data_IF_074655239331
#
_entry.id   IF_074655239331
#
_cell.length_a   1.000
_cell.length_b   1.000
_cell.length_c   1.000
_cell.angle_alpha   90.00
_cell.angle_beta   90.00
_cell.angle_gamma   90.00
#
_symmetry.space_group_name_H-M   'P 1'
#
loop_
_entity.id
_entity.type
_entity.pdbx_description
1 polymer ?
#
# COMPACT_ATOMS: atom_id res chain seq x y z
N UNK A 1 -34.14 -18.43 19.96
CA UNK A 1 -32.82 -17.79 20.83
C UNK A 1 -32.78 -16.59 20.83
N UNK A 2 -32.58 -16.05 22.44
CA UNK A 2 -32.42 -14.75 21.96
C UNK A 2 -30.81 -14.52 22.12
N UNK A 3 -30.45 -13.16 21.76
CA UNK A 3 -29.00 -12.56 22.40
C UNK A 3 -28.76 -11.06 22.72
N UNK A 4 -28.09 -10.71 23.93
CA UNK A 4 -27.81 -9.19 23.84
C UNK A 4 -26.14 -8.93 23.73
N UNK A 5 -25.88 -7.93 23.03
CA UNK A 5 -24.71 -7.06 23.01
C UNK A 5 -24.53 -6.13 24.04
N UNK A 6 -23.92 -6.87 24.90
CA UNK A 6 -22.81 -5.69 26.02
C UNK A 6 -22.09 -5.30 25.74
N UNK A 7 -22.28 -3.48 25.27
CA UNK A 7 -21.21 -2.77 24.44
C UNK A 7 -19.91 -2.69 25.30
N UNK A 8 -18.79 -2.65 24.50
CA UNK A 8 -17.13 -2.89 25.46
C UNK A 8 -17.46 -4.34 26.21
N UNK A 9 -18.06 -5.26 26.35
CA UNK A 9 -17.45 -6.05 26.67
C UNK A 9 -17.90 -8.07 26.37
N UNK A 10 -18.77 -7.74 25.06
CA UNK A 10 -19.18 -9.02 24.75
C UNK A 10 -20.85 -9.07 24.69
N UNK A 11 -21.01 -10.61 24.38
CA UNK A 11 -22.78 -10.99 24.01
C UNK A 11 -22.73 -11.77 25.12
N UNK A 12 -24.40 -11.88 25.64
CA UNK A 12 -25.40 -12.84 26.35
C UNK A 12 -25.82 -13.15 25.31
N UNK A 13 -26.03 -14.94 25.30
CA UNK A 13 -27.13 -15.50 23.87
C UNK A 13 -27.78 -16.99 24.91
N UNK A 14 -28.77 -16.54 25.13
CA UNK A 14 -30.23 -17.55 25.58
C UNK A 14 -30.09 -18.64 24.39
N UNK A 15 -29.62 -20.22 24.81
CA UNK A 15 -29.89 -20.94 24.11
C UNK A 15 -30.69 -22.10 24.70
N UNK A 16 -31.49 -23.49 23.92
CA UNK A 16 -31.79 -24.24 24.96
C UNK A 16 -31.10 -25.06 26.03
N UNK A 17 -29.76 -24.95 25.53
CA UNK A 17 -28.64 -25.83 26.68
C UNK A 17 -28.33 -24.65 27.77
N UNK A 18 -28.70 -23.76 27.77
CA UNK A 18 -28.85 -22.35 28.80
C UNK A 18 -28.06 -21.32 28.35
N UNK A 19 -27.60 -20.47 29.08
CA UNK A 19 -27.23 -19.27 29.18
C UNK A 19 -25.70 -19.08 28.50
N UNK A 20 -25.26 -19.00 27.13
CA UNK A 20 -23.81 -18.39 26.60
C UNK A 20 -23.34 -16.86 27.53
N UNK A 21 -22.44 -16.31 27.35
CA UNK A 21 -21.37 -15.14 27.73
C UNK A 21 -20.34 -15.90 26.33
N UNK A 22 -20.08 -14.78 26.17
CA UNK A 22 -18.73 -14.63 25.23
C UNK A 22 -18.64 -13.20 25.21
N UNK A 23 -16.90 -13.11 25.70
CA UNK A 23 -16.47 -11.62 25.80
C UNK A 23 -15.47 -11.49 26.38
N UNK A 24 -14.69 -10.59 26.48
CA UNK A 24 -13.86 -10.34 27.25
C UNK A 24 -13.62 -10.38 28.93
N UNK A 25 -12.57 -10.40 29.24
CA UNK A 25 -12.22 -10.79 30.89
C UNK A 25 -13.22 -9.78 31.56
N UNK A 26 -13.73 -9.01 31.35
CA UNK A 26 -14.29 -7.82 32.19
C UNK A 26 -15.89 -8.40 31.97
N UNK A 27 -16.59 -9.00 31.02
CA UNK A 27 -17.69 -9.71 30.78
C UNK A 27 -17.81 -10.71 31.99
N UNK A 28 -16.68 -11.34 32.48
CA UNK A 28 -16.53 -12.62 32.87
C UNK A 28 -16.63 -12.45 34.55
N UNK A 29 -15.72 -11.61 34.75
CA UNK A 29 -15.83 -11.22 35.76
C UNK A 29 -16.70 -9.97 36.82
N UNK A 30 -18.04 -9.94 36.11
CA UNK A 30 -18.87 -8.99 36.37
C UNK A 30 -19.99 -10.32 36.47
N UNK A 31 -19.93 -11.39 35.71
CA UNK A 31 -21.08 -12.49 36.03
C UNK A 31 -20.23 -13.54 36.93
N UNK A 32 -19.18 -13.19 37.96
CA UNK A 32 -18.60 -14.20 38.96
C UNK A 32 -17.78 -15.34 38.63
N UNK A 33 -17.70 -15.51 36.98
CA UNK A 33 -16.66 -16.50 36.25
C UNK A 33 -15.39 -16.48 36.87
N UNK A 34 -14.81 -16.94 37.45
CA UNK A 34 -13.34 -17.66 37.73
C UNK A 34 -12.97 -18.26 36.21
N UNK A 35 -11.72 -17.72 36.07
CA UNK A 35 -11.13 -17.73 34.48
C UNK A 35 -9.47 -18.02 35.24
N UNK A 36 -8.78 -18.84 34.54
CA UNK A 36 -7.15 -19.18 34.42
C UNK A 36 -6.43 -17.31 33.97
N UNK A 37 -5.46 -17.83 34.89
CA UNK A 37 -4.48 -16.32 34.96
C UNK A 37 -3.87 -16.88 33.59
N UNK A 38 -4.47 -16.75 32.46
CA UNK A 38 -3.43 -16.78 31.31
C UNK A 38 -3.51 -15.19 30.33
N UNK A 39 -2.41 -15.12 30.07
CA UNK A 39 -2.17 -13.21 29.35
C UNK A 39 -1.99 -13.12 28.33
N UNK A 40 -2.86 -13.50 27.54
CA UNK A 40 -3.22 -13.23 26.15
C UNK A 40 -3.83 -12.03 25.43
N UNK A 41 -4.06 -10.74 25.02
CA UNK A 41 -4.69 -9.97 25.01
C UNK A 41 -5.66 -9.78 23.52
N UNK A 42 -6.01 -10.87 22.83
CA UNK A 42 -7.08 -11.19 22.30
C UNK A 42 -7.70 -12.48 21.85
N UNK A 43 -8.69 -12.93 23.46
CA UNK A 43 -9.49 -13.94 23.81
C UNK A 43 -10.62 -13.09 24.26
N UNK A 44 -11.42 -14.37 23.14
CA UNK A 44 -12.92 -14.27 23.70
C UNK A 44 -13.45 -15.92 24.53
N UNK A 45 -13.25 -14.99 25.82
CA UNK A 45 -14.01 -15.87 26.67
C UNK A 45 -15.18 -16.48 26.73
N UNK A 46 -15.52 -17.93 26.90
CA UNK A 46 -16.89 -18.37 26.66
C UNK A 46 -17.25 -19.30 27.51
N UNK A 47 -18.39 -18.97 28.72
CA UNK A 47 -19.00 -19.63 29.45
C UNK A 47 -20.63 -19.92 29.32
N UNK A 48 -20.55 -20.86 29.80
CA UNK A 48 -22.01 -21.75 29.60
C UNK A 48 -22.54 -22.02 30.87
N UNK A 49 -23.84 -21.38 31.70
CA UNK A 49 -24.95 -22.01 32.62
C UNK A 49 -23.64 -21.09 33.87
N UNK A 50 -22.88 -20.45 33.78
CA UNK A 50 -21.75 -19.83 34.67
C UNK A 50 -20.64 -20.13 35.20
N UNK A 51 -20.40 -21.40 33.91
CA UNK A 51 -18.69 -22.07 34.00
C UNK A 51 -18.10 -21.88 33.08
N UNK A 52 -17.02 -21.17 33.39
CA UNK A 52 -15.90 -21.09 32.21
C UNK A 52 -15.92 -22.36 31.38
N UNK A 53 -15.94 -22.00 29.78
CA UNK A 53 -15.53 -23.59 29.31
C UNK A 53 -14.64 -23.69 27.64
N UNK A 54 -13.69 -22.50 27.68
CA UNK A 54 -12.74 -22.50 27.66
C UNK A 54 -12.41 -20.25 26.68
N UNK A 55 -11.96 -20.71 26.00
CA UNK A 55 -11.37 -19.48 25.22
C UNK A 55 -11.70 -19.46 23.44
N UNK A 56 -11.14 -18.89 23.00
CA UNK A 56 -11.17 -18.38 21.40
C UNK A 56 -10.22 -17.25 21.32
N UNK A 57 -8.81 -17.80 20.82
CA UNK A 57 -8.09 -17.03 20.37
C UNK A 57 -8.37 -16.15 18.43
N UNK A 58 -8.62 -15.36 18.45
CA UNK A 58 -8.26 -14.36 17.76
C UNK A 58 -7.02 -14.22 17.38
N UNK A 59 -6.45 -14.48 16.45
CA UNK A 59 -4.99 -14.21 16.38
C UNK A 59 -5.72 -13.65 14.31
N UNK A 60 -4.99 -12.39 13.93
CA UNK A 60 -5.04 -11.77 12.62
C UNK A 60 -3.54 -12.52 12.47
N UNK A 61 -4.14 -13.36 10.96
CA UNK A 61 -3.16 -14.02 10.32
C UNK A 61 -2.10 -12.82 9.43
N UNK A 62 -1.38 -13.22 8.88
CA UNK A 62 -0.57 -12.59 7.91
C UNK A 62 -1.29 -13.30 6.61
N UNK A 63 -1.42 -12.10 5.92
CA UNK A 63 -1.84 -12.36 4.25
C UNK A 63 -0.86 -12.92 3.50
N UNK A 64 -1.13 -14.19 2.70
CA UNK A 64 -0.26 -14.85 2.15
C UNK A 64 0.75 -14.35 1.36
N UNK A 65 0.49 -13.53 0.40
CA UNK A 65 1.00 -12.61 -0.46
C UNK A 65 2.15 -11.71 0.57
N UNK A 66 2.35 -11.30 1.81
CA UNK A 66 2.80 -9.95 2.36
C UNK A 66 4.19 -10.59 2.69
N UNK A 67 4.59 -11.72 2.76
CA UNK A 67 5.81 -11.68 2.66
C UNK A 67 6.73 -11.87 1.14
N UNK A 68 5.99 -12.37 0.25
CA UNK A 68 6.30 -12.00 -1.30
C UNK A 68 6.48 -10.39 -1.70
N UNK A 69 5.56 -9.63 -1.00
CA UNK A 69 4.99 -8.20 -1.31
C UNK A 69 6.46 -7.53 -0.77
N UNK A 70 6.85 -7.93 0.62
CA UNK A 70 7.90 -7.46 1.10
C UNK A 70 9.36 -7.76 0.46
N UNK A 71 9.48 -8.88 0.04
CA UNK A 71 10.68 -9.11 -0.81
C UNK A 71 11.05 -8.20 -1.97
N UNK A 72 9.79 -8.13 -2.88
CA UNK A 72 9.97 -7.26 -4.39
C UNK A 72 9.70 -5.84 -3.85
N UNK A 73 9.63 -5.45 -3.05
CA UNK A 73 9.86 -4.04 -2.23
C UNK A 73 11.38 -3.75 -2.06
N UNK A 74 12.07 -4.85 -1.13
CA UNK A 74 13.60 -4.90 -0.63
C UNK A 74 14.19 -5.07 -2.15
N UNK A 75 13.86 -5.96 -3.60
CA UNK A 75 14.44 -5.65 -4.25
C UNK A 75 14.38 -4.04 -5.39
N UNK A 76 13.47 -3.32 -5.27
CA UNK A 76 13.14 -2.44 -5.48
C UNK A 76 13.94 -1.36 -4.67
N UNK A 77 14.78 -1.72 -3.60
CA UNK A 77 15.67 -1.03 -3.00
C UNK A 77 15.04 0.14 -1.56
N UNK A 78 13.72 -0.74 -1.47
CA UNK A 78 12.56 0.18 -0.71
C UNK A 78 12.59 -1.03 0.73
N UNK A 79 12.75 -0.45 1.84
CA UNK A 79 12.95 -0.51 3.17
C UNK A 79 11.25 -0.40 3.68
N UNK A 80 10.72 -1.69 4.21
CA UNK A 80 9.41 -1.61 4.80
C UNK A 80 9.02 -1.79 6.10
N UNK A 81 8.41 -0.94 6.88
CA UNK A 81 8.05 -0.44 7.63
C UNK A 81 6.88 -0.61 8.14
N UNK A 82 6.15 -1.41 9.44
CA UNK A 82 4.40 -1.77 9.73
C UNK A 82 4.20 -0.40 10.81
N UNK A 83 3.12 0.11 10.93
CA UNK A 83 2.83 0.93 11.79
C UNK A 83 1.64 0.44 12.05
N UNK A 84 1.14 0.08 13.36
CA UNK A 84 0.06 -0.52 13.87
C UNK A 84 -0.19 -0.10 15.08
N UNK A 85 -1.75 -0.09 15.46
CA UNK A 85 -2.15 -0.24 16.78
C UNK A 85 -2.16 -1.21 17.43
N UNK A 86 -1.62 -2.69 17.11
CA UNK A 86 -1.48 -3.51 17.95
C UNK A 86 -0.87 -3.47 19.22
N UNK A 87 -0.42 -4.67 19.74
CA UNK A 87 0.55 -4.45 20.88
C UNK A 87 2.21 -5.11 20.25
N UNK A 88 2.85 -4.09 20.89
CA UNK A 88 4.45 -4.88 21.08
C UNK A 88 4.93 -6.49 20.76
N UNK A 89 4.23 -7.35 21.13
CA UNK A 89 4.31 -8.65 20.74
C UNK A 89 3.70 -9.08 20.00
N UNK A 90 2.65 -8.81 19.18
CA UNK A 90 1.81 -9.09 18.31
C UNK A 90 2.57 -8.55 16.90
N UNK A 91 2.61 -7.51 17.07
CA UNK A 91 3.26 -6.55 15.85
C UNK A 91 4.77 -7.45 15.69
N UNK A 92 5.70 -7.88 16.62
CA UNK A 92 6.96 -8.56 16.30
C UNK A 92 7.03 -9.37 15.43
N UNK A 93 5.36 -10.24 16.26
CA UNK A 93 5.67 -11.68 15.76
C UNK A 93 5.07 -11.81 13.80
N UNK A 94 4.12 -10.29 13.88
CA UNK A 94 4.02 -9.90 12.11
C UNK A 94 5.24 -9.69 11.43
N UNK A 95 5.92 -8.99 12.08
CA UNK A 95 6.62 -7.92 11.44
C UNK A 95 7.83 -9.33 11.00
N UNK A 96 8.63 -9.84 11.63
CA UNK A 96 9.10 -11.39 11.61
C UNK A 96 8.33 -12.27 10.95
N UNK A 97 6.98 -12.69 10.35
CA UNK A 97 6.71 -13.26 10.03
C UNK A 97 6.50 -13.00 8.53
N UNK A 98 6.75 -11.64 8.16
CA UNK A 98 6.48 -10.85 6.63
C UNK A 98 7.98 -10.71 6.44
N UNK A 99 9.00 -10.73 7.12
CA UNK A 99 10.45 -10.53 6.46
C UNK A 99 10.53 -8.72 7.12
N UNK A 100 9.79 -7.87 7.71
CA UNK A 100 10.00 -6.48 7.86
C UNK A 100 10.88 -6.00 8.32
N UNK A 101 11.79 -4.74 7.87
CA UNK A 101 12.67 -4.16 8.25
C UNK A 101 12.40 -3.28 9.18
N UNK A 102 10.92 -3.09 9.79
CA UNK A 102 10.68 -2.23 10.69
C UNK A 102 9.71 -2.66 11.11
N UNK A 103 9.28 -1.75 12.51
CA UNK A 103 7.96 -1.78 12.82
C UNK A 103 7.76 -0.82 14.04
N UNK A 104 6.57 -0.42 14.38
CA UNK A 104 6.03 0.34 15.31
C UNK A 104 4.60 -0.05 15.59
N UNK A 105 4.40 -0.24 16.92
CA UNK A 105 3.49 -0.87 17.34
C UNK A 105 2.92 -0.01 18.41
N UNK A 106 1.30 -0.22 19.20
CA UNK A 106 0.83 0.19 20.13
C UNK A 106 0.25 1.62 19.68
N UNK A 107 0.70 2.36 18.37
CA UNK A 107 0.28 3.94 17.68
C UNK A 107 -1.38 3.83 17.36
N UNK A 108 -1.38 5.21 17.90
CA UNK A 108 -2.98 5.85 18.07
C UNK A 108 -2.56 6.52 16.27
N UNK A 109 -4.46 7.14 15.07
CA UNK A 109 -3.89 7.34 14.26
C UNK A 109 -2.92 8.64 14.33
N UNK A 110 -3.14 9.16 15.15
CA UNK A 110 -1.97 10.60 15.28
C UNK A 110 -0.72 10.57 15.34
N UNK A 111 -0.51 9.33 15.97
CA UNK A 111 0.94 8.97 15.82
C UNK A 111 1.58 8.56 14.41
N UNK A 112 0.69 7.66 13.80
CA UNK A 112 0.70 7.39 12.66
C UNK A 112 1.26 8.33 12.00
N UNK A 113 0.31 9.54 11.69
CA UNK A 113 0.42 10.79 11.33
C UNK A 113 1.71 11.30 11.41
N UNK A 114 2.13 11.65 12.91
CA UNK A 114 3.43 12.18 13.35
C UNK A 114 4.60 11.52 12.43
N UNK A 115 4.83 9.98 12.76
CA UNK A 115 5.82 9.47 11.82
C UNK A 115 5.50 9.52 10.38
N UNK A 116 4.27 9.42 9.73
CA UNK A 116 4.45 10.61 8.18
C UNK A 116 5.34 11.42 8.47
N UNK A 117 4.64 12.51 9.14
CA UNK A 117 5.19 13.85 8.77
C UNK A 117 6.54 14.06 8.92
N UNK A 118 7.36 12.97 10.01
CA UNK A 118 9.22 13.33 9.95
C UNK A 118 9.64 12.31 9.06
N UNK A 119 8.84 11.13 8.09
CA UNK A 119 9.30 10.67 7.33
C UNK A 119 8.90 10.97 5.68
N UNK A 120 8.34 12.34 4.81
CA UNK A 120 7.90 12.86 4.01
C UNK A 120 8.23 12.62 2.80
N UNK A 121 9.59 11.48 2.62
CA UNK A 121 9.59 10.54 1.50
C UNK A 121 9.37 9.31 1.24
N UNK A 122 8.47 9.03 2.09
CA UNK A 122 7.29 7.80 2.50
C UNK A 122 6.40 7.34 1.53
N UNK A 123 6.30 6.28 1.12
CA UNK A 123 5.13 5.50 0.65
C UNK A 123 4.03 5.19 2.23
N UNK A 124 3.04 5.55 1.80
CA UNK A 124 2.16 4.95 2.80
C UNK A 124 1.05 4.08 2.35
N UNK A 125 0.74 3.08 2.47
CA UNK A 125 0.20 2.17 2.47
C UNK A 125 -0.94 1.48 3.67
N UNK A 126 -2.46 2.27 3.10
CA UNK A 126 -3.19 1.93 4.03
C UNK A 126 -4.57 1.31 3.28
N UNK A 127 -5.74 0.96 4.30
CA UNK A 127 -7.00 0.56 3.41
C UNK A 127 -8.33 1.30 4.13
N UNK A 128 -7.99 2.07 5.14
CA UNK A 128 -8.92 2.22 6.05
C UNK A 128 -9.35 3.83 6.35
N UNK A 129 -10.33 4.11 7.33
CA UNK A 129 -10.37 5.47 7.14
C UNK A 129 -9.49 5.99 8.22
N UNK A 130 -9.11 5.28 9.26
CA UNK A 130 -8.33 5.81 10.40
C UNK A 130 -6.47 6.27 9.72
N UNK A 131 -6.72 5.86 8.51
CA UNK A 131 -5.25 5.68 8.12
C UNK A 131 -5.30 7.37 6.99
N UNK A 132 -6.50 7.63 6.02
CA UNK A 132 -6.38 8.54 5.47
C UNK A 132 -5.60 9.97 5.93
N UNK A 133 -5.36 10.56 6.71
CA UNK A 133 -4.89 11.43 7.47
C UNK A 133 -3.61 11.21 7.06
N UNK A 134 -2.44 10.24 7.37
CA UNK A 134 -1.51 9.79 7.18
C UNK A 134 -0.98 9.37 5.61
N UNK A 135 -2.02 8.82 4.90
CA UNK A 135 -1.85 8.77 2.98
C UNK A 135 -2.14 10.10 2.51
N UNK A 136 -2.77 10.99 3.29
CA UNK A 136 -2.55 12.85 2.75
C UNK A 136 -1.42 13.02 2.96
N UNK A 137 -0.89 12.88 4.16
CA UNK A 137 0.72 13.69 4.30
C UNK A 137 1.83 12.91 4.29
N UNK A 138 1.41 11.38 3.62
CA UNK A 138 2.98 10.86 2.95
C UNK A 138 2.87 11.45 1.55
N UNK A 139 4.46 11.24 0.80
CA UNK A 139 5.23 11.46 0.34
C UNK A 139 4.28 10.73 -1.06
N UNK A 140 3.97 9.76 -1.06
CA UNK A 140 2.98 9.07 -1.88
C UNK A 140 2.06 8.06 -0.62
N UNK A 141 0.71 8.39 -0.88
CA UNK A 141 -0.38 7.82 -0.46
C UNK A 141 -0.82 6.89 -1.56
N UNK A 142 -0.93 5.26 -1.12
CA UNK A 142 -1.57 4.29 -1.84
C UNK A 142 -2.83 3.93 -0.71
N UNK A 143 -4.07 4.03 -1.80
CA UNK A 143 -5.12 3.16 -0.76
C UNK A 143 -5.28 1.46 -1.37
N UNK A 144 -5.34 0.80 -0.62
CA UNK A 144 -5.69 -0.44 -0.99
C UNK A 144 -7.27 -1.13 -0.95
N UNK A 145 -7.71 -1.90 -1.92
CA UNK A 145 -9.20 -2.58 -1.78
C UNK A 145 -10.08 -1.44 -1.63
N UNK A 146 -11.21 -2.08 -1.76
CA UNK A 146 -12.39 -1.34 -1.79
C UNK A 146 -12.25 -0.43 -0.68
N UNK A 147 -11.31 0.11 -0.12
CA UNK A 147 -10.94 1.37 0.86
C UNK A 147 -12.45 2.17 0.93
N UNK A 148 -12.40 2.55 2.17
CA UNK A 148 -13.58 3.61 2.13
C UNK A 148 -13.34 4.86 0.95
N UNK A 149 -14.54 5.51 0.70
CA UNK A 149 -14.52 6.83 -0.26
C UNK A 149 -13.63 7.78 0.05
N UNK A 150 -12.97 7.87 1.51
CA UNK A 150 -12.47 9.22 2.40
C UNK A 150 -11.18 8.82 2.01
N UNK A 151 -10.34 7.32 2.19
CA UNK A 151 -9.15 6.89 1.57
C UNK A 151 -8.68 7.24 0.26
N UNK A 152 -9.91 6.52 -0.66
CA UNK A 152 -9.51 6.60 -1.93
C UNK A 152 -9.72 8.50 -2.63
N UNK A 153 -10.62 9.39 -1.82
CA UNK A 153 -10.66 10.21 -1.81
C UNK A 153 -9.15 11.40 -2.16
N UNK A 154 -7.95 10.98 -0.73
CA UNK A 154 -7.15 11.15 -0.45
C UNK A 154 -6.33 10.90 -0.72
N UNK A 155 -5.97 9.43 -1.48
CA UNK A 155 -4.84 8.91 -2.20
C UNK A 155 -4.19 9.43 -3.13
N UNK A 156 -3.03 9.24 -3.50
CA UNK A 156 -2.22 9.52 -5.11
C UNK A 156 -2.89 8.39 -6.13
N UNK A 157 -2.82 7.28 -4.99
CA UNK A 157 -3.08 6.24 -6.46
C UNK A 157 -4.04 4.73 -5.11
N UNK A 158 -5.12 4.51 -6.36
CA UNK A 158 -5.85 3.74 -5.54
C UNK A 158 -5.84 1.88 -6.40
N UNK A 159 -5.20 0.76 -5.43
CA UNK A 159 -5.21 -0.09 -5.89
C UNK A 159 -6.58 -1.17 -5.35
N UNK A 160 -7.18 -1.34 -6.60
CA UNK A 160 -8.97 -1.40 -6.55
C UNK A 160 -8.90 -3.30 -6.32
N UNK A 161 -7.54 -3.51 -6.17
CA UNK A 161 -7.55 -4.95 -5.12
C UNK A 161 -7.06 -5.36 -3.95
N UNK A 162 -7.25 -6.18 -3.13
CA UNK A 162 -6.52 -6.44 -1.52
C UNK A 162 -5.43 -7.10 -1.93
N UNK A 163 -4.65 -7.39 -2.91
CA UNK A 163 -3.43 -8.32 -2.97
C UNK A 163 -2.29 -7.33 -3.05
N UNK A 164 -1.45 -7.19 -1.87
CA UNK A 164 -0.29 -6.51 -1.42
C UNK A 164 0.60 -6.46 -2.49
N UNK A 165 1.04 -7.66 -3.48
CA UNK A 165 1.84 -8.00 -4.53
C UNK A 165 1.11 -6.45 -5.92
N UNK A 166 0.17 -5.62 -5.79
CA UNK A 166 -0.18 -4.51 -6.44
C UNK A 166 0.84 -3.41 -5.87
N UNK A 167 0.95 -3.36 -5.06
CA UNK A 167 1.93 -2.00 -4.47
C UNK A 167 3.54 -2.48 -5.29
N UNK A 168 4.21 -3.09 -5.35
CA UNK A 168 5.94 -3.31 -5.91
C UNK A 168 5.30 -2.95 -7.35
N UNK A 169 4.14 -3.80 -8.03
CA UNK A 169 3.61 -3.31 -9.25
C UNK A 169 3.29 -2.41 -9.85
N UNK A 170 2.76 -1.28 -8.99
CA UNK A 170 2.22 -0.54 -9.11
C UNK A 170 3.76 0.49 -9.18
N UNK A 171 4.53 0.46 -8.19
CA UNK A 171 6.14 1.06 -8.23
C UNK A 171 7.01 1.16 -9.42
N UNK A 172 7.19 -0.92 -9.78
CA UNK A 172 8.22 -0.82 -11.05
C UNK A 172 6.97 -0.41 -12.47
N UNK A 173 5.81 -0.37 -12.28
CA UNK A 173 4.91 0.24 -13.60
C UNK A 173 5.52 1.81 -13.59
N UNK A 174 5.55 2.92 -12.29
CA UNK A 174 5.83 4.14 -12.16
C UNK A 174 6.83 4.50 -12.86
N UNK A 175 8.08 3.44 -12.66
CA UNK A 175 9.71 3.86 -12.80
C UNK A 175 9.41 3.50 -14.33
N UNK A 176 8.67 2.01 -14.97
CA UNK A 176 8.84 2.05 -16.24
C UNK A 176 8.40 3.41 -16.85
N UNK A 177 7.40 3.95 -16.43
CA UNK A 177 6.68 4.56 -17.00
C UNK A 177 7.74 5.85 -17.76
N UNK A 178 8.01 6.32 -16.02
CA UNK A 178 9.16 7.79 -16.10
C UNK A 178 10.28 7.19 -16.78
N UNK A 179 11.12 6.28 -17.09
CA UNK A 179 12.37 5.88 -18.06
C UNK A 179 11.31 5.98 -19.30
N UNK A 180 10.54 5.53 -19.56
CA UNK A 180 10.04 5.67 -21.05
C UNK A 180 9.65 7.33 -21.61
N UNK A 181 9.26 8.06 -20.18
CA UNK A 181 8.96 9.55 -20.35
C UNK A 181 10.19 10.35 -20.80
N UNK A 182 11.42 9.67 -20.06
CA UNK A 182 12.57 10.47 -20.27
C UNK A 182 13.49 9.83 -21.90
N UNK A 183 12.94 8.51 -21.85
CA UNK A 183 13.72 8.23 -23.02
C UNK A 183 12.91 8.96 -24.29
N UNK A 184 11.68 9.48 -24.11
CA UNK A 184 10.75 10.04 -25.48
C UNK A 184 11.06 11.17 -25.51
N UNK A 185 11.40 11.99 -24.39
CA UNK A 185 12.28 13.15 -24.61
C UNK A 185 13.44 13.31 -24.80
N UNK A 186 14.32 12.41 -24.60
CA UNK A 186 16.09 12.53 -25.15
C UNK A 186 16.05 12.57 -26.62
N UNK A 187 14.86 11.70 -27.36
CA UNK A 187 15.45 11.67 -28.11
C UNK A 187 14.06 12.70 -29.14
N UNK A 188 13.45 13.28 -28.77
CA UNK A 188 12.51 14.90 -29.29
C UNK A 188 13.24 15.95 -29.12
N UNK A 189 14.32 16.36 -27.97
CA UNK A 189 15.46 17.14 -27.84
C UNK A 189 16.76 17.08 -28.92
N UNK A 190 16.74 15.72 -28.94
CA UNK A 190 18.17 15.35 -29.75
C UNK A 190 17.96 15.55 -31.53
N UNK A 191 16.75 14.95 -32.07
CA UNK A 191 16.25 15.69 -33.15
C UNK A 191 16.28 16.98 -33.62
N UNK A 192 15.96 17.65 -32.41
CA UNK A 192 15.44 19.14 -32.57
C UNK A 192 17.14 19.62 -32.54
N UNK A 193 17.41 19.45 -31.50
CA UNK A 193 19.14 19.73 -31.32
C UNK A 193 20.06 19.88 -32.34
N UNK A 194 20.14 18.60 -33.57
CA UNK A 194 20.45 18.43 -34.40
C UNK A 194 19.77 19.25 -35.93
N UNK A 195 18.90 19.00 -35.96
CA UNK A 195 18.31 19.89 -36.94
C UNK A 195 17.84 21.21 -37.17
N UNK A 196 17.80 21.83 -36.15
CA UNK A 196 17.48 22.82 -35.93
C UNK A 196 18.51 24.32 -36.36
N UNK A 197 20.11 23.56 -36.29
CA UNK A 197 21.04 23.81 -36.90
C UNK A 197 21.46 23.65 -37.99
N UNK A 198 21.30 22.10 -38.89
CA UNK A 198 21.40 22.28 -40.33
C UNK A 198 20.33 22.91 -41.00
N UNK A 199 19.07 22.97 -40.51
CA UNK A 199 18.20 24.25 -41.20
C UNK A 199 18.18 25.32 -41.39
N UNK A 200 18.94 25.81 -40.07
CA UNK A 200 19.58 27.43 -40.28
C UNK A 200 20.77 27.65 -41.38
N UNK A 201 21.33 26.77 -41.63
CA UNK A 201 22.44 26.33 -42.68
C UNK A 201 23.59 25.91 -41.95
N UNK A 202 24.38 25.19 -41.24
CA UNK A 202 25.13 25.15 -40.26
C UNK A 202 26.47 24.48 -41.66
N UNK A 203 25.78 23.45 -42.45
CA UNK A 203 26.20 22.97 -43.46
C UNK A 203 26.72 23.46 -44.59
N UNK A 204 25.81 24.73 -44.52
CA UNK A 204 26.64 25.52 -46.02
C UNK A 204 27.84 26.49 -45.66
N UNK A 205 27.91 26.96 -44.07
CA UNK A 205 29.24 26.92 -43.56
C UNK A 205 30.75 26.59 -43.89
N UNK A 206 30.46 25.28 -44.10
CA UNK A 206 31.45 23.83 -44.55
C UNK A 206 31.55 23.76 -45.93
N UNK A 207 30.62 24.62 -46.91
CA UNK A 207 30.59 24.40 -48.48
C UNK A 207 29.46 22.92 -49.04
N UNK A 208 28.62 22.32 -47.74
CA UNK A 208 27.47 21.48 -47.88
C UNK A 208 26.09 22.22 -48.35
N UNK A 209 25.59 21.05 -48.92
CA UNK A 209 24.26 21.38 -49.38
C UNK A 209 23.10 22.27 -48.02
N UNK A 210 22.44 22.85 -48.76
CA UNK A 210 21.34 23.76 -48.12
C UNK A 210 19.85 22.33 -47.35
N UNK A 211 19.72 22.16 -46.69
CA UNK A 211 18.36 21.32 -45.97
C UNK A 211 17.14 21.41 -46.85
N UNK A 212 16.54 20.58 -47.55
CA UNK A 212 15.87 20.84 -48.14
C UNK A 212 14.44 20.71 -46.85
N UNK A 213 13.47 21.62 -47.65
CA UNK A 213 12.36 21.49 -46.83
C UNK A 213 11.85 20.30 -46.27
N UNK A 214 11.64 19.65 -47.44
CA UNK A 214 11.10 18.02 -47.33
C UNK A 214 11.72 16.96 -46.66
N UNK A 215 13.21 17.19 -46.59
CA UNK A 215 14.01 16.40 -45.66
C UNK A 215 13.61 16.71 -44.21
N UNK A 216 13.35 18.02 -43.66
CA UNK A 216 13.33 18.69 -42.67
C UNK A 216 12.00 17.57 -42.34
N UNK A 217 11.02 17.97 -43.16
CA UNK A 217 9.72 17.64 -42.70
C UNK A 217 9.68 15.85 -42.66
N UNK A 218 10.33 15.30 -43.14
CA UNK A 218 10.14 13.89 -43.03
C UNK A 218 11.03 13.40 -41.32
N UNK A 219 11.98 14.16 -40.98
CA UNK A 219 12.85 13.90 -40.12
C UNK A 219 12.10 14.66 -38.75
N UNK A 220 11.26 15.90 -38.63
CA UNK A 220 10.28 15.61 -37.54
C UNK A 220 9.03 14.57 -37.58
N UNK A 221 8.59 14.29 -38.83
CA UNK A 221 7.66 12.61 -38.60
C UNK A 221 8.08 11.90 -38.16
N UNK A 222 9.12 11.75 -38.74
CA UNK A 222 10.17 10.48 -37.99
C UNK A 222 10.11 10.57 -36.39
N UNK A 223 10.57 11.68 -35.81
CA UNK A 223 10.72 12.12 -34.49
C UNK A 223 9.46 11.54 -33.87
N UNK A 224 8.54 11.89 -34.20
CA UNK A 224 6.94 11.68 -33.52
C UNK A 224 6.94 10.30 -33.99
N UNK A 225 6.87 9.47 -34.59
CA UNK A 225 6.58 7.82 -34.64
C UNK A 225 7.54 7.09 -33.83
N UNK A 226 9.10 7.77 -33.74
CA UNK A 226 9.57 7.22 -32.99
C UNK A 226 9.10 7.38 -31.32
N UNK A 227 8.33 8.58 -31.10
CA UNK A 227 7.70 9.07 -29.49
C UNK A 227 6.43 7.87 -29.11
N UNK A 228 6.19 7.59 -30.16
CA UNK A 228 4.56 6.77 -30.60
C UNK A 228 5.09 5.44 -30.25
N UNK A 229 6.13 5.26 -30.75
CA UNK A 229 6.62 3.82 -31.10
C UNK A 229 7.22 3.17 -29.94
N UNK A 230 7.93 4.43 -29.01
CA UNK A 230 8.41 3.75 -27.79
C UNK A 230 7.17 3.80 -26.89
N UNK A 231 6.35 4.95 -26.59
CA UNK A 231 5.56 4.70 -25.82
C UNK A 231 4.54 3.13 -25.68
N UNK A 232 4.36 2.96 -27.45
CA UNK A 232 3.80 1.61 -26.73
C UNK A 232 4.16 0.63 -26.65
N UNK A 233 5.73 0.63 -26.85
CA UNK A 233 6.25 -0.26 -25.92
C UNK A 233 5.91 -0.93 -24.80
N UNK A 234 5.35 0.84 -23.35
CA UNK A 234 5.44 0.43 -22.08
C UNK A 234 3.89 -1.24 -22.26
N UNK A 235 3.36 -0.94 -23.46
CA UNK A 235 2.04 -2.33 -23.38
C UNK A 235 2.52 -3.15 -23.07
N UNK A 236 4.00 -3.69 -23.03
CA UNK A 236 4.80 -4.72 -23.33
C UNK A 236 5.03 -5.19 -21.37
N UNK A 237 4.97 -4.12 -20.93
CA UNK A 237 5.06 -4.37 -19.38
C UNK A 237 4.60 -5.59 -18.84
N UNK A 238 5.37 -6.45 -18.00
CA UNK A 238 4.71 -7.33 -17.44
C UNK A 238 5.19 -7.32 -16.07
N UNK A 239 3.76 -7.02 -15.36
CA UNK A 239 3.27 -7.32 -13.47
C UNK A 239 4.20 -8.64 -13.04
#
# INVERSE_FOLDING_TARGET
VSFEAIVGKGIRATVPEGVILAGNRALMEDNGIEMPKEDSQAQIYVALNGQYKGLVMIEDSLRPEAKEAVAKLRELGLESTMLTGDNQKTAAAIAKQADLDGFHASLMPQDKLSFIERNKDSIMVGDGINDAPALEKAGIGIAMGCGTDAAMQVADVVIMNSNLNSVPTAIRLSRATIKNIKHSLFWAFFYNTLGIPVAAGLLTLFGGPTLDPMIAALCMSLSSLSVVLNALSLKRFKA
#
